data_IF_948618832749
#
_entry.id   IF_948618832749
#
_cell.length_a   1.000
_cell.length_b   1.000
_cell.length_c   1.000
_cell.angle_alpha   90.00
_cell.angle_beta   90.00
_cell.angle_gamma   90.00
#
_symmetry.space_group_name_H-M   'P 1'
#
loop_
_entity.id
_entity.type
_entity.pdbx_description
1 polymer ?
#
# COMPACT_ATOMS: atom_id res chain seq x y z
N UNK A 1 -20.31 -15.05 -27.80
CA UNK A 1 -20.09 -16.38 -27.29
C UNK A 1 -19.02 -15.14 -26.22
N UNK A 2 -19.42 -15.23 -24.84
CA UNK A 2 -18.49 -14.51 -24.07
C UNK A 2 -17.50 -15.70 -22.96
N UNK A 3 -16.64 -15.11 -23.41
CA UNK A 3 -15.50 -15.97 -22.92
C UNK A 3 -15.39 -15.23 -21.61
N UNK A 4 -16.03 -15.74 -20.33
CA UNK A 4 -15.82 -15.32 -18.72
C UNK A 4 -14.78 -16.53 -18.32
N UNK A 5 -13.56 -15.95 -18.05
CA UNK A 5 -12.66 -16.05 -17.13
C UNK A 5 -11.38 -15.25 -17.28
N UNK A 6 -10.34 -14.81 -16.45
CA UNK A 6 -9.61 -15.72 -15.78
C UNK A 6 -10.67 -15.60 -13.82
N UNK A 7 -10.61 -17.15 -13.66
CA UNK A 7 -11.28 -17.13 -12.14
C UNK A 7 -10.20 -16.69 -10.73
N UNK A 8 -10.57 -15.75 -9.89
CA UNK A 8 -9.78 -15.62 -8.80
C UNK A 8 -10.13 -17.30 -7.95
N UNK A 9 -8.88 -17.68 -8.13
CA UNK A 9 -8.62 -19.16 -7.48
C UNK A 9 -8.60 -19.01 -5.96
N UNK A 10 -8.98 -17.60 -5.19
CA UNK A 10 -8.98 -17.34 -3.86
C UNK A 10 -10.19 -17.56 -3.17
N UNK A 11 -11.53 -17.48 -3.82
CA UNK A 11 -12.43 -17.59 -3.68
C UNK A 11 -13.50 -19.50 -2.96
N UNK A 12 -13.44 -19.43 -1.61
CA UNK A 12 -13.95 -20.22 -1.08
C UNK A 12 -15.28 -21.12 -2.30
N UNK A 13 -15.66 -22.14 -2.10
CA UNK A 13 -16.69 -22.59 -3.46
C UNK A 13 -17.83 -21.87 -2.57
N UNK A 14 -18.16 -21.81 -1.88
CA UNK A 14 -19.40 -21.17 -1.23
C UNK A 14 -19.72 -19.80 -1.55
N UNK A 15 -18.59 -19.28 -1.20
CA UNK A 15 -18.48 -17.54 -1.65
C UNK A 15 -18.44 -17.54 -3.26
N UNK A 16 -18.47 -18.66 -4.21
CA UNK A 16 -18.23 -18.16 -5.99
C UNK A 16 -19.50 -18.57 -5.90
N UNK A 17 -20.63 -19.24 -4.99
CA UNK A 17 -21.86 -19.72 -5.28
C UNK A 17 -22.58 -18.40 -5.37
N UNK A 18 -22.16 -17.71 -3.78
CA UNK A 18 -22.99 -16.40 -3.65
C UNK A 18 -22.48 -15.65 -4.43
N UNK A 19 -21.22 -15.20 -4.95
CA UNK A 19 -20.91 -14.15 -6.08
C UNK A 19 -21.77 -14.60 -7.59
N UNK A 20 -22.18 -15.35 -7.79
CA UNK A 20 -22.92 -16.07 -8.87
C UNK A 20 -24.33 -15.78 -8.70
N UNK A 21 -24.90 -15.76 -7.81
CA UNK A 21 -25.96 -15.86 -6.94
C UNK A 21 -26.53 -14.39 -7.19
N UNK A 22 -25.50 -13.43 -6.29
CA UNK A 22 -25.52 -12.00 -6.36
C UNK A 22 -25.46 -11.35 -8.24
N UNK A 23 -24.67 -12.08 -8.61
CA UNK A 23 -24.67 -11.50 -10.32
C UNK A 23 -26.08 -11.50 -11.20
N UNK A 24 -26.48 -12.92 -11.10
CA UNK A 24 -27.94 -13.49 -11.51
C UNK A 24 -29.25 -12.50 -11.27
N UNK A 25 -28.53 -11.94 -9.52
CA UNK A 25 -29.85 -10.57 -9.47
C UNK A 25 -29.49 -9.51 -10.00
N UNK A 26 -28.28 -8.99 -9.82
CA UNK A 26 -28.19 -7.61 -10.65
C UNK A 26 -28.49 -7.93 -12.08
N UNK A 27 -28.38 -9.25 -12.56
CA UNK A 27 -29.08 -9.13 -14.40
C UNK A 27 -30.43 -8.83 -14.16
N UNK A 28 -31.51 -9.62 -13.51
CA UNK A 28 -32.55 -9.55 -12.81
C UNK A 28 -32.96 -8.32 -12.52
N UNK A 29 -32.63 -7.11 -11.83
CA UNK A 29 -32.88 -5.49 -11.55
C UNK A 29 -32.54 -4.77 -12.67
N UNK A 30 -31.34 -4.94 -13.62
CA UNK A 30 -31.17 -4.51 -14.63
C UNK A 30 -32.41 -4.51 -15.64
N UNK A 31 -32.79 -5.74 -15.96
CA UNK A 31 -34.04 -6.20 -16.81
C UNK A 31 -34.76 -5.35 -16.61
N UNK A 32 -35.39 -5.61 -15.17
CA UNK A 32 -36.72 -5.15 -14.67
C UNK A 32 -36.65 -3.86 -14.77
N UNK A 33 -35.17 -2.78 -14.29
CA UNK A 33 -35.22 -1.40 -14.26
C UNK A 33 -35.55 -1.38 -15.88
N UNK A 34 -34.62 -1.77 -16.80
CA UNK A 34 -34.77 -1.34 -18.46
C UNK A 34 -36.61 -1.89 -18.82
N UNK A 35 -37.16 -2.77 -18.17
CA UNK A 35 -38.24 -2.87 -18.71
C UNK A 35 -39.09 -1.67 -17.94
N UNK A 36 -39.01 -1.23 -16.82
CA UNK A 36 -39.73 -0.68 -16.59
C UNK A 36 -39.84 1.06 -16.72
N UNK A 37 -38.53 1.34 -17.48
CA UNK A 37 -38.43 2.37 -18.29
C UNK A 37 -38.85 2.64 -19.67
N UNK A 38 -39.62 1.49 -19.59
CA UNK A 38 -40.12 1.21 -21.54
C UNK A 38 -41.62 1.55 -21.40
N UNK A 39 -41.86 3.00 -22.04
CA UNK A 39 -43.31 3.30 -22.07
C UNK A 39 -44.54 2.44 -22.20
N UNK A 40 -44.30 0.81 -21.62
CA UNK A 40 -45.39 -0.32 -21.71
C UNK A 40 -45.96 0.17 -20.31
N UNK A 41 -47.59 0.69 -20.59
CA UNK A 41 -48.47 0.43 -19.59
C UNK A 41 -48.45 -0.60 -18.37
N UNK A 42 -48.33 -1.94 -18.88
CA UNK A 42 -48.12 -3.51 -18.11
C UNK A 42 -46.78 -2.94 -17.22
N UNK A 43 -46.03 -2.36 -16.92
CA UNK A 43 -44.91 -2.05 -15.95
C UNK A 43 -45.58 -1.35 -15.41
N UNK A 44 -46.15 -0.17 -15.20
CA UNK A 44 -46.41 1.22 -14.63
C UNK A 44 -46.48 0.91 -12.74
N UNK A 45 -46.66 0.07 -12.82
CA UNK A 45 -46.81 -0.44 -11.30
C UNK A 45 -45.06 -0.36 -10.55
N UNK A 46 -43.86 -0.49 -11.51
CA UNK A 46 -43.02 -0.77 -10.84
C UNK A 46 -42.07 -0.07 -10.11
N UNK A 47 -42.38 0.15 -8.80
CA UNK A 47 -41.22 1.07 -8.01
C UNK A 47 -39.99 1.57 -8.89
N UNK A 48 -39.94 2.12 -9.83
CA UNK A 48 -37.97 2.77 -10.39
C UNK A 48 -37.18 3.18 -9.61
N UNK A 49 -37.74 3.95 -8.41
CA UNK A 49 -36.60 4.41 -7.26
C UNK A 49 -36.21 3.04 -6.44
N UNK A 50 -36.90 2.02 -6.09
CA UNK A 50 -36.60 1.11 -5.37
C UNK A 50 -35.87 0.29 -5.89
N UNK A 51 -36.29 -0.04 -7.44
CA UNK A 51 -35.23 -1.01 -8.33
C UNK A 51 -33.93 -0.31 -8.58
N UNK A 52 -33.84 0.98 -9.02
CA UNK A 52 -32.59 1.21 -8.95
C UNK A 52 -31.46 1.45 -7.55
N UNK A 53 -32.05 1.75 -6.27
CA UNK A 53 -31.36 1.80 -4.78
C UNK A 53 -31.04 0.41 -4.63
N UNK A 54 -32.15 -0.86 -5.24
CA UNK A 54 -31.43 -2.30 -5.07
C UNK A 54 -30.68 -2.79 -6.25
N UNK A 55 -30.83 -2.50 -7.09
CA UNK A 55 -29.63 -2.43 -8.03
C UNK A 55 -28.27 -2.24 -7.60
N UNK A 56 -27.97 -0.56 -6.95
CA UNK A 56 -27.21 -0.67 -6.70
C UNK A 56 -26.32 -0.56 -5.49
N UNK A 57 -27.51 -1.23 -4.43
CA UNK A 57 -27.08 -1.97 -3.56
C UNK A 57 -26.21 -3.54 -3.64
N UNK A 58 -26.76 -4.18 -4.80
CA UNK A 58 -25.80 -5.33 -5.62
C UNK A 58 -25.21 -5.01 -6.01
N UNK A 59 -24.73 -4.19 -6.72
CA UNK A 59 -23.54 -4.19 -7.82
C UNK A 59 -22.37 -3.22 -6.27
N UNK A 60 -22.70 -2.77 -5.08
CA UNK A 60 -21.78 -2.57 -4.17
C UNK A 60 -21.46 -3.55 -3.70
N UNK A 61 -22.44 -4.61 -3.13
CA UNK A 61 -21.93 -5.90 -2.88
C UNK A 61 -20.85 -6.63 -3.41
N UNK A 62 -21.23 -6.57 -4.93
CA UNK A 62 -19.68 -7.49 -5.75
C UNK A 62 -19.00 -6.78 -6.02
N UNK A 63 -18.76 -5.53 -5.99
CA UNK A 63 -17.41 -4.87 -5.81
C UNK A 63 -16.61 -5.12 -4.73
N UNK A 64 -17.28 -4.91 -3.58
CA UNK A 64 -16.76 -4.90 -2.77
C UNK A 64 -15.86 -6.39 -2.30
N UNK A 65 -16.92 -7.41 -2.23
CA UNK A 65 -16.52 -8.84 -2.70
C UNK A 65 -15.28 -8.82 -3.36
N UNK A 66 -15.14 -9.06 -4.77
CA UNK A 66 -14.03 -8.99 -5.77
C UNK A 66 -12.74 -7.86 -5.29
N UNK A 67 -13.01 -6.86 -4.80
CA UNK A 67 -12.20 -6.11 -4.69
C UNK A 67 -11.52 -6.75 -3.20
N UNK A 68 -11.98 -7.75 -2.04
CA UNK A 68 -11.36 -7.89 -0.69
C UNK A 68 -11.12 -9.43 -1.57
N UNK A 69 -11.64 -10.05 -2.55
CA UNK A 69 -10.83 -11.40 -2.70
C UNK A 69 -10.00 -11.10 -3.21
N UNK A 70 -9.30 -9.79 -4.54
CA UNK A 70 -8.45 -9.29 -5.18
C UNK A 70 -7.20 -8.94 -3.97
N UNK A 71 -7.34 -7.92 -3.05
CA UNK A 71 -6.88 -7.87 -1.83
C UNK A 71 -6.13 -9.03 -1.32
N UNK A 72 -7.10 -9.90 -0.93
CA UNK A 72 -6.36 -11.23 -0.61
C UNK A 72 -5.39 -11.96 -0.89
N UNK A 73 -5.91 -12.45 -2.43
CA UNK A 73 -4.88 -12.50 -3.39
C UNK A 73 -3.46 -12.20 -3.32
N UNK A 74 -3.28 -10.61 -3.62
CA UNK A 74 -1.93 -10.21 -3.64
C UNK A 74 -1.60 -10.23 -2.22
N UNK A 75 -2.03 -10.23 -1.30
CA UNK A 75 -1.63 -10.52 0.37
C UNK A 75 -0.76 -12.14 0.78
N UNK A 76 -1.51 -12.86 -0.25
CA UNK A 76 -0.75 -13.73 -0.07
C UNK A 76 -0.10 -14.42 -0.89
N UNK A 77 0.52 -13.70 -1.42
CA UNK A 77 1.75 -13.21 -2.64
C UNK A 77 2.93 -13.27 -1.80
N UNK A 78 3.50 -14.71 -1.01
CA UNK A 78 4.63 -14.00 0.00
C UNK A 78 5.64 -13.60 -1.09
N UNK A 79 6.70 -12.12 -0.65
CA UNK A 79 7.93 -11.96 -1.73
C UNK A 79 8.76 -12.96 -2.03
N UNK A 80 8.64 -13.78 -3.05
CA UNK A 80 9.12 -14.91 -3.52
C UNK A 80 11.38 -15.39 -2.92
N UNK A 81 11.37 -15.98 -2.43
CA UNK A 81 12.66 -15.80 -1.94
C UNK A 81 13.29 -16.28 -3.34
N UNK A 82 14.03 -15.13 -3.41
CA UNK A 82 15.26 -15.47 -4.81
C UNK A 82 15.54 -16.80 -5.02
N UNK A 83 14.62 -17.44 -5.83
CA UNK A 83 15.52 -18.64 -6.74
C UNK A 83 15.49 -18.17 -7.96
N UNK A 84 16.92 -17.91 -8.07
CA UNK A 84 17.40 -18.21 -9.27
C UNK A 84 17.35 -19.39 -10.67
N UNK A 85 16.75 -19.08 -11.10
CA UNK A 85 16.12 -20.53 -11.88
C UNK A 85 15.37 -19.75 -12.77
N UNK A 86 16.07 -19.67 -14.42
CA UNK A 86 15.78 -19.60 -15.72
C UNK A 86 14.52 -20.17 -15.93
N UNK A 87 13.56 -19.45 -16.28
CA UNK A 87 12.10 -19.62 -17.26
C UNK A 87 10.89 -18.81 -16.58
N UNK A 88 10.69 -17.81 -17.60
CA UNK A 88 9.06 -16.95 -17.94
C UNK A 88 9.34 -16.08 -16.93
N UNK A 89 9.43 -15.25 -16.40
CA UNK A 89 9.12 -13.73 -15.71
C UNK A 89 7.99 -13.16 -16.83
N UNK A 90 7.33 -13.26 -16.93
CA UNK A 90 6.10 -12.59 -17.51
C UNK A 90 4.83 -12.88 -17.21
N UNK A 91 3.98 -12.18 -16.27
CA UNK A 91 2.39 -12.17 -16.39
C UNK A 91 1.62 -11.77 -14.84
N UNK A 92 2.00 -11.72 -13.68
CA UNK A 92 1.47 -11.04 -12.84
C UNK A 92 1.21 -9.60 -13.16
N UNK A 93 1.78 -8.83 -13.74
CA UNK A 93 1.56 -7.28 -13.56
C UNK A 93 0.20 -6.80 -14.79
N UNK A 94 0.04 -7.64 -15.35
CA UNK A 94 -0.89 -7.34 -16.65
C UNK A 94 -2.04 -7.94 -15.87
N UNK A 95 -2.82 -8.79 -15.08
CA UNK A 95 -3.81 -9.02 -14.27
C UNK A 95 -3.91 -7.75 -13.22
N UNK A 96 -3.00 -7.54 -12.61
CA UNK A 96 -3.67 -6.57 -11.35
C UNK A 96 -4.08 -5.24 -12.01
N UNK A 97 -3.39 -4.70 -12.96
CA UNK A 97 -3.70 -3.51 -13.99
C UNK A 97 -5.02 -3.75 -14.39
N UNK A 98 -5.69 -5.12 -15.33
CA UNK A 98 -6.52 -5.66 -15.20
C UNK A 98 -8.37 -5.51 -14.59
N UNK A 99 -7.50 -5.89 -13.07
CA UNK A 99 -8.72 -5.81 -12.13
C UNK A 99 -8.85 -4.89 -11.48
N UNK A 100 -8.01 -3.76 -11.15
CA UNK A 100 -8.14 -2.35 -10.82
C UNK A 100 -9.34 -1.23 -11.56
N UNK A 101 -8.90 -1.68 -12.91
CA UNK A 101 -9.26 -0.72 -14.23
C UNK A 101 -10.97 -1.32 -13.85
N UNK A 102 -11.25 -2.51 -14.08
CA UNK A 102 -12.44 -3.29 -13.86
C UNK A 102 -13.14 -2.92 -12.91
N UNK A 103 -12.54 -2.82 -11.91
CA UNK A 103 -13.28 -2.13 -10.49
C UNK A 103 -13.65 -0.74 -10.37
N UNK A 104 -13.10 0.05 -11.01
CA UNK A 104 -13.21 1.24 -11.42
C UNK A 104 -14.36 1.76 -12.51
N UNK A 105 -14.31 1.01 -13.13
CA UNK A 105 -15.41 0.90 -14.19
C UNK A 105 -16.44 0.45 -13.57
N UNK A 106 -16.85 -0.63 -12.91
CA UNK A 106 -17.52 -1.17 -12.00
C UNK A 106 -18.53 -0.12 -10.77
N UNK A 107 -17.65 0.11 -10.52
CA UNK A 107 -17.48 2.14 -9.28
C UNK A 107 -18.28 2.75 -10.25
N UNK A 108 -17.97 3.43 -11.78
CA UNK A 108 -18.37 4.24 -12.49
C UNK A 108 -19.50 4.46 -12.50
N UNK A 109 -19.69 3.17 -13.23
CA UNK A 109 -21.06 2.59 -13.72
C UNK A 109 -22.10 2.36 -12.06
N UNK A 110 -21.86 2.13 -11.31
CA UNK A 110 -23.03 1.83 -10.36
C UNK A 110 -22.96 3.40 -9.44
N UNK A 111 -21.82 4.01 -9.87
CA UNK A 111 -22.27 5.64 -9.65
C UNK A 111 -23.14 6.56 -10.69
N UNK A 112 -23.09 6.47 -11.97
CA UNK A 112 -24.12 6.28 -13.03
C UNK A 112 -25.73 6.18 -12.48
N UNK A 113 -26.08 4.59 -11.90
CA UNK A 113 -27.04 3.91 -11.21
C UNK A 113 -27.99 5.36 -10.33
N UNK A 114 -26.93 6.08 -9.40
CA UNK A 114 -27.84 6.96 -7.97
C UNK A 114 -27.54 8.59 -9.11
N UNK A 115 -27.43 8.31 -10.25
CA UNK A 115 -27.55 9.44 -10.84
C UNK A 115 -28.44 9.51 -11.94
N UNK A 116 -29.52 8.26 -11.97
CA UNK A 116 -30.57 8.27 -12.63
C UNK A 116 -31.49 9.09 -12.24
N UNK A 117 -32.58 10.11 -13.24
CA UNK A 117 -33.71 10.93 -13.00
C UNK A 117 -34.79 10.09 -12.13
N UNK A 118 -34.75 8.68 -11.64
CA UNK A 118 -35.51 8.43 -10.81
C UNK A 118 -35.12 8.46 -9.13
N UNK A 119 -33.64 8.63 -9.09
CA UNK A 119 -33.69 8.89 -7.52
C UNK A 119 -32.97 10.17 -7.47
N UNK A 120 -31.89 10.50 -8.85
CA UNK A 120 -30.95 11.36 -8.31
C UNK A 120 -31.38 13.11 -7.33
N UNK A 121 -32.40 13.19 -7.23
CA UNK A 121 -33.12 14.17 -6.50
C UNK A 121 -32.69 13.92 -4.76
N UNK A 122 -33.04 12.22 -4.73
CA UNK A 122 -33.15 12.01 -3.13
C UNK A 122 -31.88 11.93 -2.25
N UNK A 123 -31.78 11.91 -1.14
CA UNK A 123 -30.66 12.23 0.04
C UNK A 123 -30.30 10.89 0.12
N UNK A 124 -31.16 9.93 -0.37
CA UNK A 124 -30.56 8.51 -0.68
C UNK A 124 -29.55 8.20 -1.25
N UNK A 125 -29.89 8.59 -2.81
CA UNK A 125 -29.23 8.56 -3.83
C UNK A 125 -28.03 8.72 -3.84
N UNK A 126 -27.83 10.87 -2.90
CA UNK A 126 -26.28 11.35 -2.36
C UNK A 126 -25.69 10.72 -1.83
N UNK A 127 -25.87 9.67 -0.80
CA UNK A 127 -25.78 8.68 0.21
C UNK A 127 -25.13 7.46 -0.70
N UNK A 128 -25.87 6.86 -1.49
CA UNK A 128 -25.11 5.85 -2.12
C UNK A 128 -23.66 6.27 -3.27
N UNK A 129 -24.10 7.45 -3.62
CA UNK A 129 -22.88 8.05 -4.85
C UNK A 129 -21.65 8.12 -3.29
N UNK A 130 -21.94 8.56 -2.68
CA UNK A 130 -20.66 8.88 -1.19
C UNK A 130 -19.85 7.33 -0.93
N UNK A 131 -21.09 6.15 -0.87
CA UNK A 131 -20.49 4.68 -0.44
C UNK A 131 -19.96 4.27 -1.79
N UNK A 132 -20.22 4.67 -3.14
CA UNK A 132 -19.45 4.55 -4.21
C UNK A 132 -17.97 5.15 -3.74
N UNK A 133 -18.34 6.35 -4.01
CA UNK A 133 -16.64 7.62 -4.06
C UNK A 133 -15.81 7.12 -2.87
N UNK A 134 -16.23 6.25 -1.51
CA UNK A 134 -15.71 5.82 -0.70
C UNK A 134 -15.23 4.64 -1.25
N UNK A 135 -15.79 3.63 -1.77
CA UNK A 135 -15.50 2.26 -2.30
C UNK A 135 -14.08 2.67 -3.06
N UNK A 136 -14.01 3.88 -3.97
CA UNK A 136 -13.35 4.16 -4.80
C UNK A 136 -12.01 5.00 -4.34
N UNK A 137 -12.04 5.24 -3.29
CA UNK A 137 -10.97 6.01 -2.77
C UNK A 137 -10.37 4.78 -1.82
N UNK A 138 -10.52 3.74 -1.33
CA UNK A 138 -10.18 2.89 -0.76
C UNK A 138 -9.31 1.81 -1.53
N UNK A 139 -9.88 1.54 -2.70
CA UNK A 139 -9.23 1.12 -3.98
C UNK A 139 -8.01 1.64 -4.61
N UNK A 140 -8.63 2.76 -4.55
CA UNK A 140 -6.94 3.70 -5.45
C UNK A 140 -5.96 3.79 -4.05
N UNK A 141 -6.06 3.75 -2.75
CA UNK A 141 -5.43 3.60 -1.82
C UNK A 141 -4.84 2.52 -2.06
N UNK A 142 -5.61 1.73 -1.85
CA UNK A 142 -4.62 0.16 -1.95
C UNK A 142 -3.84 -0.36 -3.16
N UNK A 143 -3.81 0.99 -4.08
CA UNK A 143 -3.58 0.77 -5.53
C UNK A 143 -2.13 1.65 -5.35
N UNK A 144 -1.93 2.25 -4.49
CA UNK A 144 -0.74 3.02 -3.81
C UNK A 144 -0.90 4.77 -4.74
N UNK A 145 -2.25 4.84 -5.08
CA UNK A 145 -2.92 6.16 -6.00
C UNK A 145 -3.34 6.94 -5.12
N UNK A 146 -2.18 6.83 -4.21
CA UNK A 146 -2.60 8.45 -3.28
C UNK A 146 -3.40 9.75 -3.72
N UNK A 147 -3.05 10.14 -5.14
CA UNK A 147 -3.47 11.53 -5.72
C UNK A 147 -5.23 11.30 -5.99
N UNK A 148 -5.49 10.42 -6.61
CA UNK A 148 -6.66 9.98 -7.31
C UNK A 148 -7.59 9.60 -5.66
N UNK A 149 -6.88 8.62 -5.46
CA UNK A 149 -7.68 8.29 -3.75
C UNK A 149 -8.44 9.51 -2.79
N UNK A 150 -7.05 10.52 -2.63
CA UNK A 150 -7.72 12.02 -2.11
C UNK A 150 -8.62 12.66 -2.68
N UNK A 151 -8.33 12.43 -3.97
CA UNK A 151 -9.42 13.52 -4.64
C UNK A 151 -11.27 12.96 -4.80
N UNK A 152 -10.93 11.48 -4.48
CA UNK A 152 -12.06 10.43 -4.31
C UNK A 152 -12.53 10.82 -3.03
N UNK A 153 -12.12 11.22 -2.05
CA UNK A 153 -12.61 11.01 -0.71
C UNK A 153 -13.46 12.84 -0.55
N UNK A 154 -12.42 13.47 -1.52
CA UNK A 154 -13.05 15.25 -1.46
C UNK A 154 -13.98 14.97 -1.36
N UNK A 155 -14.17 14.84 -3.03
CA UNK A 155 -15.22 14.91 -3.41
C UNK A 155 -16.71 14.20 -2.56
N UNK A 156 -16.35 12.85 -2.33
CA UNK A 156 -17.73 12.38 -0.98
C UNK A 156 -17.95 13.34 -0.32
N UNK A 157 -17.06 13.56 0.52
CA UNK A 157 -16.74 14.76 1.34
C UNK A 157 -17.87 16.35 1.31
N UNK A 158 -17.43 16.62 -0.02
CA UNK A 158 -18.47 17.73 -0.38
C UNK A 158 -19.73 17.16 -0.61
N UNK A 159 -20.25 15.88 -0.95
CA UNK A 159 -21.00 15.50 -0.83
C UNK A 159 -22.02 15.19 0.67
N UNK A 160 -21.47 14.80 1.24
CA UNK A 160 -21.88 14.69 2.80
C UNK A 160 -22.02 15.75 2.81
N UNK A 161 -21.47 17.07 3.09
CA UNK A 161 -21.64 18.58 3.47
C UNK A 161 -23.00 19.14 2.05
N UNK A 162 -23.40 18.33 1.54
CA UNK A 162 -24.39 18.92 0.68
C UNK A 162 -26.01 18.20 1.40
N UNK A 163 -26.10 17.46 1.91
CA UNK A 163 -26.58 16.41 2.45
C UNK A 163 -26.50 16.79 4.28
N UNK A 164 -25.79 17.49 4.65
CA UNK A 164 -25.64 17.43 6.15
C UNK A 164 -25.82 16.20 6.76
N UNK A 165 -24.92 15.29 6.17
CA UNK A 165 -24.37 13.94 6.75
C UNK A 165 -23.14 14.14 7.33
N UNK A 166 -23.15 14.47 8.45
CA UNK A 166 -21.66 15.40 9.77
C UNK A 166 -21.06 13.98 9.98
N UNK A 167 -21.95 12.80 10.09
CA UNK A 167 -21.11 11.70 10.82
C UNK A 167 -19.82 10.95 9.66
N UNK A 168 -20.42 11.03 8.39
CA UNK A 168 -19.75 10.47 7.22
C UNK A 168 -18.56 11.25 6.80
N UNK A 169 -18.89 12.91 7.10
CA UNK A 169 -18.16 13.65 7.14
C UNK A 169 -16.69 13.56 7.50
N UNK A 170 -17.05 13.53 9.24
CA UNK A 170 -15.83 13.78 9.73
C UNK A 170 -15.04 12.12 9.91
N UNK A 171 -15.30 11.37 9.71
CA UNK A 171 -14.92 9.62 9.31
C UNK A 171 -14.34 10.28 8.04
N UNK A 172 -14.71 10.17 6.72
CA UNK A 172 -14.31 10.80 5.73
C UNK A 172 -12.75 11.80 6.14
N UNK A 173 -13.11 12.74 6.22
CA UNK A 173 -12.17 14.15 6.97
C UNK A 173 -10.72 13.41 8.02
N UNK A 174 -11.19 12.02 9.00
CA UNK A 174 -9.93 11.59 9.06
C UNK A 174 -9.27 10.90 8.03
N UNK A 175 -10.25 10.34 7.44
CA UNK A 175 -9.78 8.90 6.34
C UNK A 175 -8.47 10.21 5.22
N UNK A 176 -9.25 11.15 5.14
CA UNK A 176 -8.09 12.05 4.03
C UNK A 176 -6.90 12.25 4.77
N UNK A 177 -7.20 12.99 5.70
CA UNK A 177 -5.96 13.75 6.43
C UNK A 177 -5.09 12.58 6.86
N UNK A 178 -5.06 11.03 7.21
CA UNK A 178 -4.47 9.87 7.42
C UNK A 178 -3.62 9.85 6.23
N UNK A 179 -4.27 9.89 5.37
CA UNK A 179 -4.01 9.57 3.54
C UNK A 179 -2.88 10.58 3.33
N UNK A 180 -3.23 12.11 3.45
CA UNK A 180 -2.06 12.95 3.00
C UNK A 180 -0.89 12.96 4.10
N UNK A 181 -1.40 12.55 5.27
CA UNK A 181 0.43 12.53 6.20
C UNK A 181 0.99 11.27 5.45
N UNK A 182 0.35 10.28 5.00
CA UNK A 182 1.11 9.27 4.66
C UNK A 182 1.58 9.52 3.06
N UNK A 183 1.08 10.32 2.18
CA UNK A 183 1.81 10.52 0.59
C UNK A 183 2.72 11.48 1.39
N UNK A 184 2.58 12.47 2.17
CA UNK A 184 3.72 13.48 2.55
C UNK A 184 4.89 12.57 2.99
N UNK A 185 4.79 11.45 4.03
CA UNK A 185 5.88 10.45 4.81
C UNK A 185 6.64 10.17 2.99
N UNK A 186 6.01 9.58 2.20
CA UNK A 186 6.35 8.64 1.17
C UNK A 186 7.02 9.96 0.33
N UNK A 187 6.31 10.96 0.21
CA UNK A 187 7.19 12.46 -0.91
C UNK A 187 8.65 12.48 -0.03
N UNK A 188 9.19 12.67 1.44
CA UNK A 188 10.12 12.95 1.85
C UNK A 188 10.95 11.49 2.07
N UNK A 189 10.64 10.45 2.23
CA UNK A 189 11.44 9.25 1.41
C UNK A 189 11.86 9.02 0.49
N UNK A 190 10.85 9.20 -0.39
CA UNK A 190 11.06 9.87 -2.22
C UNK A 190 12.45 10.69 -2.26
N UNK A 191 12.66 11.48 -1.50
CA UNK A 191 13.43 12.92 -1.44
C UNK A 191 14.94 12.69 -1.19
N UNK A 192 14.80 12.22 0.08
CA UNK A 192 15.82 11.44 0.72
C UNK A 192 16.31 10.09 -0.18
N UNK A 193 15.55 9.37 -0.58
CA UNK A 193 16.23 8.47 -1.75
C UNK A 193 16.64 8.51 -2.65
N UNK A 194 16.70 9.73 -3.94
CA UNK A 194 16.50 10.33 -4.13
C UNK A 194 18.13 11.44 -4.42
N UNK A 195 18.44 11.90 -3.07
CA UNK A 195 19.35 12.48 -2.05
C UNK A 195 20.66 11.03 -2.22
N UNK A 196 19.92 10.56 -1.82
CA UNK A 196 20.99 8.67 -1.26
C UNK A 196 21.15 7.90 -2.77
N UNK A 197 20.57 8.49 -4.34
CA UNK A 197 20.63 7.80 -4.98
C UNK A 197 21.82 8.75 -6.10
N UNK A 198 22.27 9.55 -5.74
CA UNK A 198 23.24 9.91 -6.32
C UNK A 198 24.27 9.45 -6.26
N UNK A 199 24.37 8.56 -7.52
CA UNK A 199 25.59 7.36 -7.20
C UNK A 199 27.13 7.70 -7.12
N UNK A 200 27.20 9.18 -6.30
CA UNK A 200 28.44 9.57 -6.23
C UNK A 200 28.89 9.84 -4.58
N UNK A 201 27.74 9.54 -4.21
CA UNK A 201 27.68 9.55 -2.76
C UNK A 201 28.30 8.64 -1.66
N UNK A 202 27.47 7.57 -2.16
CA UNK A 202 27.68 5.82 -1.32
C UNK A 202 29.05 5.83 -0.83
N UNK A 203 29.98 5.63 -2.17
CA UNK A 203 31.35 5.61 -2.34
C UNK A 203 31.88 6.82 -1.56
N UNK A 204 31.39 8.16 -1.59
CA UNK A 204 31.92 9.08 -0.86
C UNK A 204 32.15 9.08 0.65
N UNK A 205 30.64 8.53 0.81
CA UNK A 205 30.17 8.01 2.69
C UNK A 205 31.08 7.16 2.83
N UNK A 206 30.98 6.37 2.30
CA UNK A 206 31.56 5.07 2.69
C UNK A 206 33.30 5.59 2.91
N UNK A 207 33.98 6.14 2.34
CA UNK A 207 34.95 6.62 2.00
C UNK A 207 35.66 7.33 3.10
N UNK A 208 34.27 8.81 3.42
CA UNK A 208 34.31 9.51 4.63
C UNK A 208 34.04 8.42 5.84
N UNK A 209 33.54 8.24 5.91
CA UNK A 209 32.96 7.45 7.36
C UNK A 209 34.25 6.14 7.88
N UNK A 210 35.23 5.32 6.48
CA UNK A 210 35.99 4.80 6.43
C UNK A 210 37.26 5.59 7.14
N UNK A 211 37.64 6.85 6.45
CA UNK A 211 38.74 7.61 7.43
C UNK A 211 38.22 8.22 8.62
N UNK A 212 37.00 8.33 9.21
CA UNK A 212 36.75 8.66 9.98
C UNK A 212 36.92 7.25 11.65
N UNK A 213 35.98 6.23 11.04
CA UNK A 213 36.53 5.00 11.67
C UNK A 213 38.54 4.52 11.61
N UNK A 214 38.96 5.29 10.78
CA UNK A 214 40.34 4.62 11.07
C UNK A 214 41.13 5.33 11.71
N UNK A 215 40.73 6.65 11.83
CA UNK A 215 41.24 7.67 13.09
C UNK A 215 41.48 7.28 13.94
N UNK A 216 39.66 6.69 14.49
CA UNK A 216 39.22 6.19 15.95
C UNK A 216 39.45 5.11 16.28
N UNK A 217 39.55 3.98 15.41
CA UNK A 217 39.63 2.68 15.41
C UNK A 217 41.38 2.41 16.22
N UNK A 218 41.18 1.70 17.20
CA UNK A 218 42.33 1.24 18.04
C UNK A 218 43.41 0.47 16.93
N UNK A 219 44.64 -0.21 17.31
CA UNK A 219 45.55 -0.23 16.87
C UNK A 219 45.60 -1.88 15.41
N UNK A 220 44.11 -2.38 16.29
CA UNK A 220 44.27 -3.55 15.98
C UNK A 220 42.59 -3.52 14.80
N UNK A 221 42.31 -2.16 14.94
CA UNK A 221 41.04 -1.62 13.83
C UNK A 221 39.62 -2.00 14.23
N UNK A 222 39.68 -1.83 15.53
CA UNK A 222 38.03 -1.88 16.12
C UNK A 222 38.04 -0.54 16.85
N UNK A 223 36.72 -0.18 16.95
CA UNK A 223 36.17 0.52 17.84
C UNK A 223 35.39 0.42 18.69
N UNK A 224 35.36 1.22 19.98
CA UNK A 224 34.87 0.53 21.09
C UNK A 224 33.70 2.39 21.42
N UNK A 225 32.64 1.73 22.24
CA UNK A 225 31.55 2.10 22.56
C UNK A 225 31.80 3.85 23.08
N UNK A 226 32.69 3.71 23.98
CA UNK A 226 32.88 4.92 24.20
C UNK A 226 33.89 6.13 22.79
N UNK A 227 34.11 5.52 21.66
CA UNK A 227 34.56 5.90 21.10
C UNK A 227 33.38 6.33 19.70
N UNK A 228 32.19 6.03 20.34
CA UNK A 228 30.81 6.60 18.87
C UNK A 228 30.50 7.73 18.80
N UNK A 229 30.96 8.61 20.13
CA UNK A 229 30.56 10.08 20.28
C UNK A 229 31.48 10.74 19.97
N UNK A 230 32.75 10.54 19.96
CA UNK A 230 33.93 10.99 18.97
C UNK A 230 33.46 10.46 17.10
N UNK A 231 33.08 9.37 16.92
CA UNK A 231 32.55 9.40 15.41
C UNK A 231 31.68 10.12 15.11
N UNK A 232 30.61 10.35 16.03
CA UNK A 232 29.63 11.26 15.42
C UNK A 232 30.44 12.65 16.03
N UNK A 233 31.13 13.18 16.44
CA UNK A 233 31.60 14.57 15.89
C UNK A 233 32.58 14.75 14.80
N UNK A 234 33.43 13.48 14.54
CA UNK A 234 34.32 13.47 13.46
C UNK A 234 33.58 13.36 11.86
N UNK A 235 32.05 12.82 12.22
CA UNK A 235 31.15 12.83 11.03
C UNK A 235 29.95 14.25 10.98
N UNK A 236 30.57 15.20 11.68
CA UNK A 236 29.93 16.20 11.83
C UNK A 236 28.25 16.46 12.29
N UNK A 237 28.39 15.69 12.63
CA UNK A 237 26.94 15.18 13.35
C UNK A 237 26.32 16.68 14.20
N UNK A 238 25.78 17.41 14.01
CA UNK A 238 25.33 18.81 14.66
C UNK A 238 24.98 18.49 15.70
N UNK A 239 24.18 17.02 16.27
CA UNK A 239 24.12 17.29 17.19
C UNK A 239 24.59 16.00 18.25
N UNK A 240 25.20 16.42 19.52
CA UNK A 240 25.71 15.48 20.27
C UNK A 240 25.21 14.25 20.37
N UNK A 241 25.37 12.64 20.15
CA UNK A 241 24.82 11.41 20.54
C UNK A 241 24.41 11.79 22.08
N UNK A 242 23.25 11.55 22.51
CA UNK A 242 23.01 11.62 24.02
C UNK A 242 23.17 9.59 24.17
N UNK A 243 23.78 9.83 25.76
CA UNK A 243 24.28 8.20 26.35
C UNK A 243 22.61 7.33 25.71
N UNK A 244 21.76 7.60 25.64
CA UNK A 244 20.68 6.79 25.17
C UNK A 244 20.75 6.50 24.17
N UNK A 245 21.28 7.11 22.74
CA UNK A 245 21.30 7.06 21.25
C UNK A 245 22.94 6.03 21.12
N UNK A 246 23.81 6.57 22.19
CA UNK A 246 24.66 5.46 22.15
C UNK A 246 24.38 4.14 22.48
N UNK A 247 23.77 4.10 23.57
CA UNK A 247 23.57 2.68 24.21
C UNK A 247 22.02 1.80 22.64
N UNK A 248 21.79 3.04 22.66
CA UNK A 248 20.61 1.91 21.16
C UNK A 248 21.28 1.38 20.39
N UNK A 249 22.15 2.60 19.28
CA UNK A 249 22.92 2.30 18.56
C UNK A 249 24.17 0.99 18.54
N UNK A 250 25.06 1.35 20.21
CA UNK A 250 25.71 0.22 19.99
C UNK A 250 25.00 -1.55 20.47
N UNK A 251 24.02 -1.55 21.20
CA UNK A 251 23.05 -2.68 20.97
C UNK A 251 22.15 -3.31 19.34
N UNK A 252 22.41 -2.34 18.53
CA UNK A 252 22.15 -2.23 17.24
C UNK A 252 22.93 -2.87 16.47
N UNK A 253 24.16 -2.71 16.50
CA UNK A 253 25.29 -2.70 16.14
C UNK A 253 26.20 -4.39 16.27
N UNK A 254 25.93 -4.08 17.94
CA UNK A 254 25.77 -5.90 17.95
C UNK A 254 24.85 -7.24 17.88
N UNK A 255 23.37 -6.82 17.34
CA UNK A 255 22.81 -7.51 16.85
C UNK A 255 22.78 -7.84 15.51
N UNK A 256 23.33 -6.91 14.73
CA UNK A 256 23.69 -7.22 13.31
C UNK A 256 24.99 -7.84 13.26
N UNK A 257 26.29 -7.75 14.07
CA UNK A 257 27.35 -8.66 14.12
C UNK A 257 27.28 -10.45 14.59
N UNK A 258 26.04 -10.73 15.47
CA UNK A 258 25.58 -12.26 15.80
C UNK A 258 24.78 -12.58 14.63
N UNK A 259 24.18 -12.15 14.03
CA UNK A 259 23.09 -12.58 12.77
C UNK A 259 24.30 -12.97 11.44
N UNK A 260 25.51 -12.31 11.57
CA UNK A 260 26.69 -12.46 10.50
C UNK A 260 27.61 -13.72 11.36
N UNK A 261 27.18 -13.56 12.28
CA UNK A 261 28.82 -14.54 12.87
C UNK A 261 28.00 -16.66 13.38
N UNK A 262 26.68 -16.78 12.96
CA UNK A 262 26.06 -17.87 12.49
C UNK A 262 26.60 -19.20 11.66
N UNK A 263 27.43 -18.30 10.75
CA UNK A 263 28.20 -19.36 10.06
C UNK A 263 29.62 -20.06 10.41
N UNK A 264 30.75 -19.12 11.38
CA UNK A 264 31.41 -19.65 11.60
C UNK A 264 31.77 -20.37 12.84
N UNK A 265 31.75 -21.47 13.28
CA UNK A 265 31.96 -22.15 14.94
C UNK A 265 33.59 -21.68 14.91
N UNK A 266 33.93 -20.47 16.30
CA UNK A 266 34.10 -20.47 17.35
C UNK A 266 34.04 -19.44 18.43
N UNK A 267 34.05 -19.75 19.07
CA UNK A 267 33.56 -18.97 20.69
C UNK A 267 34.44 -17.93 21.01
N UNK A 268 34.42 -16.77 20.63
CA UNK A 268 35.34 -15.93 21.51
C UNK A 268 34.50 -14.82 22.14
N UNK A 269 34.65 -14.30 23.66
CA UNK A 269 34.07 -13.86 24.44
C UNK A 269 33.63 -12.33 24.03
N UNK A 270 32.44 -11.92 24.55
CA UNK A 270 31.91 -10.58 23.66
C UNK A 270 32.97 -9.55 23.60
N UNK A 271 32.99 -9.15 22.25
CA UNK A 271 33.45 -8.35 21.53
C UNK A 271 32.91 -6.69 22.22
N UNK A 272 33.51 -6.23 23.07
CA UNK A 272 33.37 -4.87 23.73
C UNK A 272 33.93 -3.76 22.56
N UNK A 273 33.57 -3.98 21.25
CA UNK A 273 34.53 -3.81 20.23
C UNK A 273 33.63 -4.09 19.16
N UNK A 274 33.57 -2.93 17.98
CA UNK A 274 33.17 -3.41 16.04
C UNK A 274 33.38 -3.03 15.02
N UNK A 275 34.01 -3.63 14.20
CA UNK A 275 34.78 -3.71 12.75
C UNK A 275 33.86 -2.73 12.12
N UNK A 276 34.31 -2.21 10.93
CA UNK A 276 34.36 -1.09 9.84
C UNK A 276 32.87 -1.95 9.65
N UNK A 277 32.80 -3.55 9.14
CA UNK A 277 32.22 -3.91 8.53
C UNK A 277 31.18 -4.03 8.98
N UNK A 278 31.29 -4.06 10.46
CA UNK A 278 30.14 -4.11 11.27
C UNK A 278 28.92 -2.58 11.02
N UNK A 279 29.84 -1.82 11.66
CA UNK A 279 29.29 -0.29 11.23
C UNK A 279 28.61 0.31 9.65
N UNK A 280 29.80 -0.36 9.12
CA UNK A 280 28.89 -0.16 7.48
C UNK A 280 27.84 -0.37 6.97
N UNK A 281 27.44 -2.23 7.62
CA UNK A 281 26.46 -3.14 7.14
C UNK A 281 25.09 -2.39 8.29
N UNK A 282 25.59 -1.83 9.23
CA UNK A 282 24.30 -1.33 10.16
C UNK A 282 24.03 0.52 9.41
N UNK A 283 24.99 1.01 8.99
CA UNK A 283 25.05 2.42 8.87
C UNK A 283 23.75 2.35 6.91
N UNK A 284 23.89 1.77 6.40
CA UNK A 284 23.72 1.11 4.89
C UNK A 284 22.50 0.46 4.96
N UNK A 285 21.48 -0.09 6.18
CA UNK A 285 20.35 -1.34 5.93
C UNK A 285 20.63 -2.58 5.13
N UNK A 286 20.16 -3.82 5.85
CA UNK A 286 21.00 -4.89 5.36
C UNK A 286 20.39 -5.03 3.82
N UNK A 287 19.20 -4.16 3.55
CA UNK A 287 18.59 -4.07 2.35
C UNK A 287 19.56 -3.80 0.39
N UNK A 288 20.76 -3.10 1.49
CA UNK A 288 21.50 -2.09 0.34
C UNK A 288 23.05 -2.56 0.47
N UNK A 289 23.44 -3.77 1.55
CA UNK A 289 24.69 -3.88 1.48
C UNK A 289 25.08 -5.75 1.08
N UNK A 290 23.97 -6.36 0.88
CA UNK A 290 24.13 -7.63 -0.67
C UNK A 290 24.03 -7.48 -1.66
N UNK A 291 23.45 -6.14 -2.01
CA UNK A 291 23.63 -5.40 -3.70
C UNK A 291 25.14 -4.86 -4.13
N UNK A 292 26.05 -4.37 -2.87
CA UNK A 292 27.04 -3.74 -3.24
C UNK A 292 28.06 -5.06 -3.09
N UNK A 293 28.42 -5.83 -2.34
CA UNK A 293 29.02 -7.08 -2.25
C UNK A 293 29.50 -8.47 -2.98
N UNK A 294 28.33 -8.10 -4.12
CA UNK A 294 27.91 -9.25 -5.22
C UNK A 294 28.77 -8.94 -6.24
N UNK A 295 29.78 -7.45 -6.36
CA UNK A 295 29.75 -7.50 -7.83
C UNK A 295 31.52 -7.36 -7.89
N UNK A 296 32.41 -7.99 -6.49
CA UNK A 296 33.69 -8.27 -6.55
C UNK A 296 34.30 -9.60 -6.47
#
# INVERSE_FOLDING_TARGET
MVNLRPQSIVLKPGVRERQRELEAVITKYELLLAIGQSKNADFASLDLPQLVFRLAECRLCLIRLQRSAWQIEQSGQEPAQTHIGDGDEEDTGMEAHSMQTKLEEMLEETRKVYQLPEVARSTLAVQGQVQVLIGKGELLTFCKDYANAMAAYAEAIRLCYNIQDETTEAILTSKLQKLQRQANALERVKSLANECASENDTESERSRLKSAFEKLADTDGFLGKDQLQMLAQELRMTDALSNSEIDDIWRQLLKNDKTAQTTSATGSPFMSKITFAALWRWWVSDAEYDTVFLND
#
